data_IF_186346636031
#
_entry.id   IF_186346636031
#
_cell.length_a   1.000
_cell.length_b   1.000
_cell.length_c   1.000
_cell.angle_alpha   90.00
_cell.angle_beta   90.00
_cell.angle_gamma   90.00
#
_symmetry.space_group_name_H-M   'P 1'
#
loop_
_entity.id
_entity.type
_entity.pdbx_description
1 polymer ?
#
# COMPACT_ATOMS: atom_id res chain seq x y z
N UNK A 1 -31.48 2.17 -14.64
CA UNK A 1 -29.83 3.42 -14.07
C UNK A 1 -29.36 2.80 -14.86
N UNK A 2 -28.41 3.84 -15.29
CA UNK A 2 -27.00 3.77 -15.90
C UNK A 2 -26.63 3.40 -15.70
N UNK A 3 -25.50 2.01 -16.09
CA UNK A 3 -24.19 1.58 -16.02
C UNK A 3 -23.40 3.10 -15.40
N UNK A 4 -22.90 2.58 -13.74
CA UNK A 4 -21.87 3.43 -13.78
C UNK A 4 -20.69 2.33 -14.36
N UNK A 5 -20.16 3.40 -15.26
CA UNK A 5 -19.02 3.26 -16.29
C UNK A 5 -17.78 4.20 -16.47
N UNK A 6 -16.48 3.68 -15.92
CA UNK A 6 -15.61 4.34 -15.63
C UNK A 6 -14.38 4.08 -16.90
N UNK A 7 -14.09 5.22 -17.91
CA UNK A 7 -12.95 4.27 -19.17
C UNK A 7 -11.77 4.98 -19.12
N UNK A 8 -10.83 4.15 -19.18
CA UNK A 8 -9.22 4.94 -18.65
C UNK A 8 -8.62 4.52 -19.86
N UNK A 9 -9.18 4.09 -20.94
CA UNK A 9 -8.35 3.39 -22.42
C UNK A 9 -7.73 5.17 -22.92
N UNK A 10 -6.41 4.79 -22.94
CA UNK A 10 -5.83 5.44 -23.89
C UNK A 10 -5.04 6.67 -22.66
N UNK A 11 -5.50 6.50 -21.53
CA UNK A 11 -4.73 7.49 -20.32
C UNK A 11 -3.52 7.11 -19.78
N UNK A 12 -2.48 7.83 -19.38
CA UNK A 12 -1.13 7.38 -18.39
C UNK A 12 -1.33 6.43 -17.15
N UNK A 13 -0.54 5.64 -16.76
CA UNK A 13 -0.79 4.92 -15.66
C UNK A 13 -1.14 5.63 -14.33
N UNK A 14 -0.27 7.13 -14.56
CA UNK A 14 -0.53 8.11 -13.42
C UNK A 14 -2.15 8.91 -13.05
N UNK A 15 -2.44 9.04 -14.07
CA UNK A 15 -3.99 9.43 -14.52
C UNK A 15 -4.55 8.72 -14.10
N UNK A 16 -4.49 7.12 -14.30
CA UNK A 16 -5.68 6.52 -14.60
C UNK A 16 -5.84 6.21 -13.22
N UNK A 17 -4.79 5.63 -12.97
CA UNK A 17 -5.10 5.27 -10.92
C UNK A 17 -5.90 6.53 -10.39
N UNK A 18 -4.89 8.03 -10.43
CA UNK A 18 -5.50 8.95 -9.94
C UNK A 18 -7.07 9.59 -10.17
N UNK A 19 -7.67 8.50 -11.12
CA UNK A 19 -8.93 8.89 -11.77
C UNK A 19 -9.76 8.28 -11.17
N UNK A 20 -9.80 6.66 -11.32
CA UNK A 20 -10.16 5.71 -10.09
C UNK A 20 -10.30 6.21 -9.06
N UNK A 21 -9.46 6.54 -8.08
CA UNK A 21 -8.95 7.09 -6.87
C UNK A 21 -9.92 7.76 -6.65
N UNK A 22 -9.76 8.90 -7.31
CA UNK A 22 -11.02 9.74 -7.31
C UNK A 22 -12.50 9.82 -7.58
N UNK A 23 -12.90 8.57 -8.51
CA UNK A 23 -14.38 8.39 -8.81
C UNK A 23 -14.19 7.61 -7.86
N UNK A 24 -13.81 6.50 -6.78
CA UNK A 24 -14.27 5.72 -5.52
C UNK A 24 -14.98 6.72 -4.44
N UNK A 25 -13.98 7.19 -4.17
CA UNK A 25 -13.98 8.56 -3.65
C UNK A 25 -15.30 9.49 -3.15
N UNK A 26 -15.80 9.77 -4.59
CA UNK A 26 -16.99 10.57 -5.43
C UNK A 26 -17.96 9.81 -4.84
N UNK A 27 -18.01 8.14 -5.48
CA UNK A 27 -19.01 7.82 -5.46
C UNK A 27 -19.65 7.15 -3.56
N UNK A 28 -18.61 7.11 -3.17
CA UNK A 28 -18.73 7.03 -1.22
C UNK A 28 -18.90 7.97 -0.79
N UNK A 29 -18.53 9.20 -1.19
CA UNK A 29 -19.48 10.82 -0.49
C UNK A 29 -20.76 10.83 -1.13
N UNK A 30 -20.82 10.20 -2.02
CA UNK A 30 -22.10 10.67 -2.64
C UNK A 30 -23.07 10.16 -2.11
N UNK A 31 -22.70 8.10 -1.62
CA UNK A 31 -23.56 7.23 -1.48
C UNK A 31 -23.82 7.46 0.53
N UNK A 32 -23.18 8.04 1.09
CA UNK A 32 -22.90 7.71 2.77
C UNK A 32 -24.24 9.48 3.19
N UNK A 33 -23.96 10.53 1.27
CA UNK A 33 -25.06 11.56 2.19
C UNK A 33 -26.33 11.03 2.17
N UNK A 34 -26.46 9.91 0.84
CA UNK A 34 -27.80 9.59 0.52
C UNK A 34 -28.17 8.56 1.92
N UNK A 35 -27.29 7.50 1.91
CA UNK A 35 -27.79 6.51 3.17
C UNK A 35 -27.76 6.63 4.97
N UNK A 36 -27.83 7.78 5.01
CA UNK A 36 -27.65 7.84 6.71
C UNK A 36 -28.79 7.04 7.03
N UNK A 37 -29.86 6.87 6.49
CA UNK A 37 -31.03 5.57 7.14
C UNK A 37 -30.61 4.51 6.79
N UNK A 38 -30.09 3.61 7.36
CA UNK A 38 -30.38 2.08 7.65
C UNK A 38 -30.99 1.48 6.47
N UNK A 39 -29.54 0.66 5.80
CA UNK A 39 -29.71 -0.12 5.08
C UNK A 39 -28.70 -1.24 5.12
N UNK A 40 -29.06 -2.23 5.31
CA UNK A 40 -27.50 -3.30 4.68
C UNK A 40 -27.63 -3.98 3.17
N UNK A 41 -26.76 -4.59 3.08
CA UNK A 41 -26.04 -5.51 1.73
C UNK A 41 -26.55 -4.81 0.48
N UNK A 42 -26.82 -3.56 0.10
CA UNK A 42 -26.47 -3.31 -1.32
C UNK A 42 -25.14 -2.97 -1.81
N UNK A 43 -24.72 -3.52 -2.27
CA UNK A 43 -23.64 -3.97 -3.41
C UNK A 43 -23.47 -2.60 -4.60
N UNK A 44 -22.67 -1.80 -4.89
CA UNK A 44 -22.80 -0.91 -6.10
C UNK A 44 -21.70 -0.97 -7.05
N UNK A 45 -22.42 -2.13 -7.95
CA UNK A 45 -21.05 -2.30 -9.05
C UNK A 45 -20.90 -1.22 -9.83
N UNK A 46 -19.51 -1.15 -10.28
CA UNK A 46 -19.11 -0.04 -11.55
C UNK A 46 -17.96 -1.04 -12.02
N UNK A 47 -18.12 -0.10 -13.77
CA UNK A 47 -17.75 -1.19 -14.55
C UNK A 47 -16.37 0.13 -14.58
N UNK A 48 -15.20 -0.28 -14.61
CA UNK A 48 -13.78 -0.28 -14.86
C UNK A 48 -13.22 -0.67 -16.19
N UNK A 49 -13.22 0.27 -17.76
CA UNK A 49 -12.79 -0.07 -18.61
C UNK A 49 -10.84 0.24 -19.02
N UNK A 50 -10.20 -0.56 -18.98
CA UNK A 50 -8.50 -0.09 -18.96
C UNK A 50 -8.13 -0.23 -20.22
N UNK A 51 -9.30 -0.95 -21.25
CA UNK A 51 -8.67 -1.40 -22.44
C UNK A 51 -8.37 -2.81 -22.69
N UNK A 52 -7.77 -3.23 -24.04
CA UNK A 52 -7.33 -4.67 -24.15
C UNK A 52 -5.91 -5.02 -24.00
N UNK A 53 -4.84 -3.91 -23.98
CA UNK A 53 -3.52 -3.61 -23.92
C UNK A 53 -2.95 -4.32 -25.05
N UNK A 54 -3.60 -3.95 -26.61
CA UNK A 54 -2.97 -4.86 -27.61
C UNK A 54 -2.23 -4.12 -28.17
N UNK A 55 -2.47 -2.51 -27.66
CA UNK A 55 -1.47 -1.16 -28.41
C UNK A 55 -0.48 -0.96 -27.56
N UNK A 56 -0.16 -1.89 -26.49
CA UNK A 56 1.22 -1.37 -25.68
C UNK A 56 2.81 -2.62 -26.05
N UNK A 57 3.28 -2.34 -26.57
CA UNK A 57 4.04 -3.05 -26.30
C UNK A 57 5.03 -3.73 -25.74
N UNK A 58 4.72 -2.79 -23.75
CA UNK A 58 4.78 -3.83 -22.83
C UNK A 58 4.21 -4.73 -22.37
N UNK A 59 2.77 -4.82 -22.63
CA UNK A 59 1.75 -5.82 -22.50
C UNK A 59 0.47 -4.52 -21.39
N UNK A 60 -0.47 -5.50 -20.93
CA UNK A 60 -2.28 -4.26 -20.33
C UNK A 60 -1.33 -3.89 -19.32
N UNK A 61 0.16 -2.83 -19.26
CA UNK A 61 0.05 -2.13 -18.33
C UNK A 61 -1.17 -1.29 -16.98
N UNK A 62 -1.63 -1.01 -18.16
CA UNK A 62 -3.18 -0.18 -16.79
C UNK A 62 -3.47 -1.10 -16.27
N UNK A 63 -4.56 -2.48 -17.20
CA UNK A 63 -4.68 -3.05 -16.20
C UNK A 63 -3.79 -4.04 -15.00
N UNK A 64 -2.89 -3.86 -15.24
CA UNK A 64 -2.20 -4.96 -14.06
C UNK A 64 -2.15 -3.75 -12.95
N UNK A 65 -1.92 -1.95 -13.27
CA UNK A 65 -1.96 -0.92 -12.38
C UNK A 65 -3.53 -1.22 -11.64
N UNK A 66 -4.35 -1.15 -12.04
CA UNK A 66 -5.86 -0.99 -11.77
C UNK A 66 -5.70 -2.32 -10.62
N UNK A 67 -5.40 -3.37 -11.50
CA UNK A 67 -5.88 -4.57 -10.43
C UNK A 67 -4.87 -4.49 -9.10
N UNK A 68 -3.85 -3.89 -9.06
CA UNK A 68 -3.00 -4.20 -7.86
C UNK A 68 -3.47 -2.83 -6.89
N UNK A 69 -4.60 -1.81 -7.70
CA UNK A 69 -4.92 -0.70 -6.72
C UNK A 69 -5.57 -1.04 -6.02
N UNK A 70 -6.95 -1.95 -6.90
CA UNK A 70 -8.22 -2.55 -6.14
C UNK A 70 -7.76 -3.65 -5.13
N UNK A 71 -6.89 -4.20 -5.23
CA UNK A 71 -6.12 -5.66 -4.18
C UNK A 71 -5.69 -4.80 -2.94
N UNK A 72 -5.18 -3.46 -3.55
CA UNK A 72 -4.20 -2.62 -2.35
C UNK A 72 -5.32 -2.00 -1.62
N UNK A 73 -6.59 -1.77 -1.87
CA UNK A 73 -7.56 -1.32 -1.00
C UNK A 73 -8.68 -2.24 -0.67
N UNK A 74 -8.33 -3.26 -1.01
CA UNK A 74 -8.95 -4.81 -0.48
C UNK A 74 -10.56 -4.42 -1.21
N UNK A 75 -10.74 -4.09 -2.16
CA UNK A 75 -12.53 -3.76 -2.90
C UNK A 75 -12.63 -5.24 -4.16
N UNK A 76 -13.75 -5.96 -3.53
CA UNK A 76 -14.08 -6.58 -4.51
C UNK A 76 -14.41 -6.56 -5.54
N UNK A 77 -14.00 -7.02 -6.53
CA UNK A 77 -13.68 -6.84 -8.42
C UNK A 77 -13.82 -8.56 -9.19
N UNK A 78 -14.54 -7.86 -10.23
CA UNK A 78 -14.33 -9.39 -11.19
C UNK A 78 -13.67 -9.02 -12.44
N UNK A 79 -12.85 -9.58 -12.92
CA UNK A 79 -12.70 -8.85 -14.22
C UNK A 79 -13.20 -9.71 -15.46
N UNK A 80 -13.82 -9.22 -16.39
CA UNK A 80 -14.31 -9.38 -17.68
C UNK A 80 -12.87 -9.94 -18.81
N UNK A 81 -13.06 -11.03 -18.65
CA UNK A 81 -11.88 -11.51 -19.52
C UNK A 81 -11.99 -11.01 -20.99
N UNK A 82 -12.39 -10.64 -21.80
CA UNK A 82 -12.90 -10.44 -23.17
C UNK A 82 -12.70 -8.94 -23.01
N UNK A 83 -13.03 -7.88 -22.22
CA UNK A 83 -13.31 -6.53 -22.28
C UNK A 83 -12.10 -5.48 -22.15
N UNK A 84 -11.51 -6.37 -20.88
CA UNK A 84 -10.26 -5.67 -20.34
C UNK A 84 -10.67 -4.53 -19.48
N UNK A 85 -12.14 -5.11 -19.19
CA UNK A 85 -12.70 -4.25 -18.07
C UNK A 85 -12.84 -4.94 -16.54
N UNK A 86 -13.09 -4.13 -15.64
CA UNK A 86 -13.58 -5.01 -14.25
C UNK A 86 -14.63 -4.63 -14.06
N UNK A 87 -15.35 -5.21 -13.29
CA UNK A 87 -16.88 -5.20 -12.35
C UNK A 87 -16.16 -4.75 -10.81
N UNK A 88 -16.18 -3.54 -10.55
CA UNK A 88 -15.95 -3.26 -8.92
C UNK A 88 -17.13 -3.05 -8.20
N UNK A 89 -17.04 -3.83 -6.83
CA UNK A 89 -18.22 -2.94 -6.00
C UNK A 89 -17.75 -1.63 -5.25
N UNK A 90 -17.97 -0.63 -5.42
CA UNK A 90 -17.43 0.79 -5.43
C UNK A 90 -17.52 0.97 -3.94
N UNK A 91 -18.82 0.13 -3.48
CA UNK A 91 -18.80 0.23 -1.79
C UNK A 91 -17.53 -0.99 -0.56
N UNK A 92 -17.09 -1.75 -1.45
CA UNK A 92 -16.61 -3.02 -1.15
C UNK A 92 -14.74 -2.00 -0.75
N UNK A 93 -14.13 -2.34 0.48
CA UNK A 93 -12.84 -2.15 0.35
C UNK A 93 -12.51 -1.09 1.59
N UNK A 94 -11.33 -0.57 1.40
CA UNK A 94 -10.89 0.64 2.49
C UNK A 94 -10.07 1.73 1.72
N UNK A 95 -10.40 2.96 2.50
CA UNK A 95 -9.71 4.13 1.91
C UNK A 95 -8.01 4.30 2.01
N UNK A 96 -7.34 4.37 1.20
CA UNK A 96 -5.64 4.48 1.29
C UNK A 96 -5.22 5.38 2.00
N UNK A 97 -5.76 6.24 2.10
CA UNK A 97 -5.59 7.35 2.74
C UNK A 97 -7.17 8.28 3.65
N UNK A 98 -6.72 8.00 4.83
CA UNK A 98 -7.86 8.46 5.95
C UNK A 98 -7.83 9.33 5.55
N UNK A 99 -9.15 9.95 5.14
CA UNK A 99 -10.04 11.30 5.37
C UNK A 99 -8.99 12.21 6.48
N UNK A 100 -8.17 12.71 6.41
CA UNK A 100 -7.50 13.48 7.34
C UNK A 100 -8.69 14.44 7.73
N UNK A 101 -8.59 14.59 9.19
CA UNK A 101 -9.40 15.25 10.62
C UNK A 101 -9.82 16.57 9.39
N UNK A 102 -10.84 16.99 9.50
CA UNK A 102 -11.36 17.30 8.10
C UNK A 102 -10.95 18.88 8.73
N UNK A 103 -9.69 19.59 7.91
CA UNK A 103 -8.94 20.52 8.71
C UNK A 103 -9.44 21.82 7.76
N UNK A 104 -10.74 22.33 8.22
CA UNK A 104 -12.09 23.28 8.42
C UNK A 104 -10.87 24.32 7.60
N UNK A 105 -11.01 23.91 5.61
CA UNK A 105 -11.14 24.83 4.98
C UNK A 105 -11.60 26.16 4.99
N UNK A 106 -11.43 27.24 5.65
CA UNK A 106 -12.33 28.16 6.39
C UNK A 106 -12.89 28.68 5.14
N UNK A 107 -14.33 28.41 5.13
CA UNK A 107 -15.28 28.99 4.41
C UNK A 107 -15.09 30.67 4.30
N UNK A 108 -14.07 31.44 3.31
CA UNK A 108 -13.45 32.65 3.33
C UNK A 108 -15.17 32.89 2.89
N UNK A 109 -16.30 33.72 4.14
CA UNK A 109 -17.04 34.17 3.48
C UNK A 109 -16.71 35.96 2.75
N UNK A 110 -16.49 35.78 1.96
CA UNK A 110 -15.88 37.42 1.55
C UNK A 110 -16.92 37.97 1.09
N UNK A 111 -17.19 38.82 2.05
CA UNK A 111 -18.38 39.93 2.00
C UNK A 111 -18.72 39.75 0.33
N UNK A 112 -20.31 40.16 0.53
CA UNK A 112 -20.57 39.78 -0.87
C UNK A 112 -20.17 41.39 -1.93
N UNK A 113 -19.47 42.27 -1.46
CA UNK A 113 -19.22 43.16 -2.29
C UNK A 113 -17.50 42.41 -3.15
N UNK A 114 -17.10 41.93 -2.28
CA UNK A 114 -15.62 41.62 -3.20
C UNK A 114 -15.61 40.51 -4.16
N UNK A 115 -16.89 39.76 -3.61
CA UNK A 115 -17.36 38.70 -4.83
C UNK A 115 -17.80 39.75 -6.23
N UNK A 116 -19.08 40.57 -6.01
CA UNK A 116 -19.49 41.96 -7.45
C UNK A 116 -17.78 42.15 -7.64
N UNK A 117 -16.94 42.57 -6.89
CA UNK A 117 -15.89 43.57 -7.53
C UNK A 117 -15.16 42.62 -8.41
N UNK A 118 -14.55 40.98 -8.04
CA UNK A 118 -14.00 40.42 -8.77
C UNK A 118 -14.86 39.84 -9.88
N UNK A 119 -16.44 39.92 -9.94
CA UNK A 119 -17.16 39.30 -11.16
C UNK A 119 -16.63 40.63 -12.46
N UNK A 120 -16.60 41.75 -11.73
CA UNK A 120 -16.68 42.74 -12.43
C UNK A 120 -15.44 43.09 -13.21
N UNK A 121 -13.90 42.62 -12.41
CA UNK A 121 -13.08 42.65 -13.36
C UNK A 121 -12.95 41.91 -14.46
N UNK A 122 -13.52 40.16 -13.94
CA UNK A 122 -13.40 39.73 -15.13
C UNK A 122 -13.88 39.73 -16.98
N UNK A 123 -15.12 40.90 -16.74
CA UNK A 123 -15.18 41.59 -17.89
C UNK A 123 -14.44 42.24 -18.82
N UNK A 124 -13.76 43.01 -18.32
CA UNK A 124 -12.72 43.66 -18.96
C UNK A 124 -11.26 43.17 -19.86
N UNK A 125 -10.98 41.57 -19.73
CA UNK A 125 -10.05 41.20 -19.91
C UNK A 125 -10.35 40.85 -20.96
N UNK A 126 -11.63 40.38 -22.16
CA UNK A 126 -11.43 40.22 -23.03
C UNK A 126 -11.59 41.01 -24.31
N UNK A 127 -11.41 42.16 -24.41
CA UNK A 127 -11.40 42.57 -25.09
C UNK A 127 -9.72 43.72 -25.25
N UNK A 128 -8.94 43.25 -26.51
CA UNK A 128 -7.17 44.09 -26.12
C UNK A 128 -6.50 43.33 -26.50
N UNK A 129 -6.56 42.55 -27.54
CA UNK A 129 -5.08 42.11 -28.06
C UNK A 129 -5.17 41.87 -29.71
N UNK A 130 -4.80 43.12 -29.87
CA UNK A 130 -4.45 43.95 -31.45
C UNK A 130 -5.00 45.07 -31.46
N UNK A 131 -3.53 45.63 -31.25
CA UNK A 131 -2.65 47.13 -32.07
C UNK A 131 -1.27 47.45 -31.04
N UNK A 132 -0.43 47.05 -31.79
CA UNK A 132 0.34 47.44 -32.34
C UNK A 132 1.21 49.19 -32.58
N UNK A 133 2.00 48.90 -31.62
CA UNK A 133 3.28 50.30 -32.31
C UNK A 133 3.27 52.04 -32.01
N UNK A 134 4.39 52.29 -32.23
CA UNK A 134 4.90 53.72 -31.86
C UNK A 134 4.59 54.31 -30.60
N UNK A 135 5.88 53.78 -30.08
CA UNK A 135 6.69 54.57 -29.11
C UNK A 135 7.99 55.21 -29.50
N UNK A 136 7.26 56.85 -30.30
CA UNK A 136 7.81 57.84 -30.65
C UNK A 136 7.43 59.42 -29.85
N UNK A 137 7.72 59.37 -29.07
CA UNK A 137 7.59 61.46 -29.08
C UNK A 137 6.62 61.55 -28.61
N UNK A 138 6.10 62.79 -27.92
CA UNK A 138 6.46 64.01 -27.47
C UNK A 138 5.90 64.56 -26.37
N UNK A 139 6.60 65.14 -25.60
CA UNK A 139 5.83 66.44 -24.79
C UNK A 139 4.88 66.96 -25.58
N UNK A 140 3.54 67.14 -24.63
CA UNK A 140 2.59 67.57 -24.98
C UNK A 140 1.70 68.30 -23.81
N UNK A 141 2.36 69.36 -23.30
CA UNK A 141 1.82 70.65 -22.68
C UNK A 141 0.46 70.68 -22.87
N UNK A 142 -0.33 69.97 -21.58
CA UNK A 142 -1.72 70.16 -21.97
C UNK A 142 -2.42 71.77 -21.22
N UNK A 143 -2.75 72.73 -21.76
CA UNK A 143 -3.27 73.88 -22.12
C UNK A 143 -4.46 74.35 -21.26
N UNK A 144 -4.00 75.22 -20.30
CA UNK A 144 -5.05 75.55 -19.83
C UNK A 144 -6.46 76.26 -20.14
N UNK A 145 -7.62 75.77 -20.16
CA UNK A 145 -8.64 76.60 -20.88
C UNK A 145 -8.38 78.12 -20.11
N UNK A 146 -8.16 78.89 -20.88
CA UNK A 146 -8.51 80.54 -20.94
C UNK A 146 -9.85 80.61 -21.31
N UNK A 147 -11.17 81.02 -20.24
CA UNK A 147 -12.22 81.09 -20.14
C UNK A 147 -12.08 82.12 -20.20
N UNK A 148 -12.32 83.24 -21.84
CA UNK A 148 -12.70 84.79 -22.30
C UNK A 148 -13.88 84.89 -21.05
N UNK A 149 -13.06 85.90 -20.39
CA UNK A 149 -14.23 87.43 -19.73
C UNK A 149 -14.78 88.04 -21.02
N UNK A 150 -16.49 87.94 -21.13
CA UNK A 150 -16.69 88.96 -21.87
C UNK A 150 -17.80 89.63 -20.95
N UNK A 151 -17.43 90.82 -20.29
CA UNK A 151 -17.36 91.74 -19.92
C UNK A 151 -18.84 92.40 -20.62
N UNK A 152 -19.61 92.23 -19.71
CA UNK A 152 -20.79 92.86 -20.26
C UNK A 152 -21.06 94.12 -18.86
N UNK A 153 -21.08 95.28 -19.01
CA UNK A 153 -21.59 96.26 -18.72
C UNK A 153 -23.26 96.34 -18.39
N UNK A 154 -23.86 95.52 -17.60
CA UNK A 154 -25.60 95.90 -17.78
C UNK A 154 -25.33 96.95 -16.00
N UNK A 155 -25.99 97.79 -16.20
CA UNK A 155 -26.39 98.82 -15.38
C UNK A 155 -26.53 98.87 -13.90
N UNK A 156 -26.22 99.75 -13.23
CA UNK A 156 -26.76 99.78 -11.56
C UNK A 156 -28.02 100.58 -11.51
N UNK A 157 -28.56 99.39 -11.38
CA UNK A 157 -30.27 99.28 -10.73
C UNK A 157 -30.58 98.88 -9.61
N UNK A 158 -30.72 99.60 -8.26
CA UNK A 158 -31.44 99.69 -7.04
C UNK A 158 -31.34 98.00 -6.71
N UNK A 159 -30.19 97.59 -6.14
CA UNK A 159 -30.73 96.51 -5.53
C UNK A 159 -31.34 96.64 -3.70
N UNK A 160 -32.86 96.43 -3.64
CA UNK A 160 -33.49 96.00 -2.31
C UNK A 160 -32.86 95.17 -1.74
N UNK A 161 -32.58 95.36 -0.05
CA UNK A 161 -31.68 94.65 0.66
C UNK A 161 -32.36 93.14 0.06
N UNK A 162 -31.71 91.94 0.07
CA UNK A 162 -32.20 90.60 0.09
C UNK A 162 -32.88 90.11 1.19
N UNK A 163 -33.89 89.75 1.04
CA UNK A 163 -34.87 89.42 2.32
C UNK A 163 -33.53 88.35 3.09
N UNK A 164 -33.88 88.64 4.80
CA UNK A 164 -32.92 88.70 5.51
C UNK A 164 -32.89 86.90 5.21
N UNK A 165 -34.09 86.18 4.94
CA UNK A 165 -33.81 85.06 4.81
C UNK A 165 -32.42 84.04 3.81
N UNK A 166 -32.48 84.72 3.00
CA UNK A 166 -31.55 84.79 2.16
C UNK A 166 -30.02 84.57 2.52
N UNK A 167 -29.64 85.41 3.43
CA UNK A 167 -28.27 85.39 4.15
C UNK A 167 -28.22 84.34 5.34
N UNK A 168 -29.44 84.01 6.02
CA UNK A 168 -29.26 82.46 6.90
C UNK A 168 -29.55 81.30 5.96
N UNK A 169 -30.04 81.42 5.13
CA UNK A 169 -30.06 79.89 3.98
C UNK A 169 -28.57 79.90 3.20
N UNK A 170 -27.36 81.29 2.90
CA UNK A 170 -26.94 80.99 2.69
C UNK A 170 -25.20 80.76 3.92
N UNK A 171 -25.67 81.04 5.03
CA UNK A 171 -24.79 80.66 6.28
C UNK A 171 -24.95 79.50 6.60
N UNK A 172 -26.53 78.90 6.80
CA UNK A 172 -26.62 77.10 6.85
C UNK A 172 -25.47 76.23 5.89
N UNK A 173 -26.12 76.61 4.15
CA UNK A 173 -24.89 76.16 3.57
C UNK A 173 -23.62 75.89 3.44
N UNK A 174 -23.13 77.28 3.62
CA UNK A 174 -21.69 77.20 4.41
C UNK A 174 -21.04 76.65 5.47
N UNK A 175 -22.03 76.26 6.31
CA UNK A 175 -21.89 75.50 7.61
C UNK A 175 -21.97 73.98 6.95
N UNK A 176 -23.04 73.65 6.10
CA UNK A 176 -23.37 72.34 5.76
C UNK A 176 -22.09 71.81 4.90
N UNK A 177 -21.37 72.88 4.00
CA UNK A 177 -20.23 72.71 3.10
C UNK A 177 -19.03 72.30 3.82
N UNK A 178 -18.83 73.51 4.62
CA UNK A 178 -17.85 73.10 6.10
C UNK A 178 -17.61 71.65 5.93
N UNK A 179 -18.64 71.45 6.85
CA UNK A 179 -19.51 69.73 7.07
C UNK A 179 -19.33 68.40 6.66
N UNK A 180 -19.30 68.84 5.24
CA UNK A 180 -19.18 67.98 4.37
C UNK A 180 -18.04 67.73 3.91
N UNK A 181 -16.86 69.10 4.32
CA UNK A 181 -15.88 68.77 3.67
C UNK A 181 -14.65 68.23 4.58
N UNK A 182 -15.16 68.19 6.11
CA UNK A 182 -14.68 67.74 7.35
C UNK A 182 -14.78 65.92 7.36
N UNK A 183 -15.94 66.25 7.13
CA UNK A 183 -16.62 63.85 6.87
C UNK A 183 -15.69 63.34 5.83
N UNK A 184 -15.47 64.20 4.78
CA UNK A 184 -14.72 63.66 3.56
C UNK A 184 -13.54 63.79 3.84
N UNK A 185 -13.24 63.96 4.69
CA UNK A 185 -12.16 64.29 5.04
C UNK A 185 -11.28 63.08 6.00
N UNK A 186 -12.59 62.99 6.99
CA UNK A 186 -12.63 61.71 7.51
C UNK A 186 -12.73 60.10 7.19
N UNK A 187 -13.61 60.35 6.47
CA UNK A 187 -13.91 59.17 5.10
C UNK A 187 -12.80 58.88 4.21
N UNK A 188 -11.52 59.98 4.31
CA UNK A 188 -10.62 59.74 3.40
C UNK A 188 -9.55 59.09 4.42
N UNK A 189 -9.34 59.48 5.51
CA UNK A 189 -8.67 59.20 6.73
C UNK A 189 -8.84 57.52 7.34
N UNK A 190 -9.52 56.96 7.01
CA UNK A 190 -10.50 55.88 7.52
C UNK A 190 -10.45 54.92 6.31
N UNK A 191 -10.09 55.37 5.49
CA UNK A 191 -10.13 54.72 4.21
C UNK A 191 -8.45 54.12 4.40
N UNK A 192 -7.63 54.98 4.10
CA UNK A 192 -6.10 54.97 4.75
C UNK A 192 -5.61 54.10 5.58
N UNK A 193 -6.58 54.12 6.74
CA UNK A 193 -6.17 53.37 7.84
C UNK A 193 -6.50 52.08 7.89
N UNK A 194 -7.76 51.77 6.92
CA UNK A 194 -8.49 50.64 6.74
C UNK A 194 -7.37 49.74 5.54
N UNK A 195 -6.52 50.95 4.94
CA UNK A 195 -5.82 50.09 4.02
C UNK A 195 -4.48 50.02 4.20
N UNK A 196 -4.02 50.48 5.28
CA UNK A 196 -2.87 49.98 5.76
C UNK A 196 -3.02 48.82 6.99
N UNK A 197 -3.94 48.91 7.57
CA UNK A 197 -4.32 47.37 8.32
C UNK A 197 -4.60 46.64 7.44
N UNK A 198 -4.69 46.36 6.34
CA UNK A 198 -5.03 45.39 5.33
C UNK A 198 -3.61 44.62 5.14
N UNK A 199 -2.99 46.01 4.21
CA UNK A 199 -1.77 45.90 4.12
C UNK A 199 -0.74 44.68 5.08
N UNK A 200 -1.04 45.22 6.50
CA UNK A 200 0.06 45.00 7.96
C UNK A 200 -0.39 43.54 7.45
N UNK A 201 -1.80 43.26 7.93
CA UNK A 201 -2.48 41.83 7.81
C UNK A 201 -1.69 40.51 6.52
N UNK A 202 -1.59 41.51 5.64
CA UNK A 202 -1.46 40.54 4.35
C UNK A 202 0.33 39.87 4.26
N UNK A 203 1.07 41.32 5.14
CA UNK A 203 2.43 41.10 5.29
C UNK A 203 2.40 39.50 6.45
N UNK A 204 1.93 40.21 7.22
CA UNK A 204 1.76 38.87 8.78
C UNK A 204 1.30 37.51 7.63
N UNK A 205 0.20 37.45 7.18
CA UNK A 205 0.24 36.10 6.37
C UNK A 205 1.19 35.72 5.44
N UNK A 206 2.32 36.60 4.84
CA UNK A 206 3.42 36.07 4.33
C UNK A 206 4.53 35.72 5.29
N UNK A 207 4.64 36.00 6.14
CA UNK A 207 5.75 35.67 7.17
C UNK A 207 5.14 34.45 7.47
N UNK A 208 4.12 34.07 8.12
CA UNK A 208 3.30 32.94 8.70
C UNK A 208 3.70 32.10 7.24
N UNK A 209 3.02 32.23 6.12
CA UNK A 209 3.29 31.09 5.49
C UNK A 209 4.74 30.55 5.01
N UNK A 210 5.70 31.69 5.06
CA UNK A 210 6.75 31.64 4.59
C UNK A 210 7.46 30.51 5.65
N UNK A 211 7.27 31.06 7.08
CA UNK A 211 7.38 30.14 8.77
C UNK A 211 7.04 28.81 8.48
N UNK A 212 5.70 28.24 8.00
CA UNK A 212 5.44 27.16 7.68
C UNK A 212 5.90 26.48 6.58
N UNK A 213 6.42 27.18 5.44
CA UNK A 213 6.81 26.45 5.08
C UNK A 213 8.28 25.51 4.83
N UNK A 214 8.95 26.91 6.13
CA UNK A 214 10.53 26.79 6.51
C UNK A 214 10.45 25.13 7.73
N UNK A 215 8.99 25.17 8.58
CA UNK A 215 9.30 24.19 9.19
C UNK A 215 8.80 22.71 7.86
N UNK A 216 7.96 22.97 7.07
CA UNK A 216 7.79 21.48 6.37
C UNK A 216 8.96 21.32 5.88
N UNK A 217 10.11 22.08 4.79
CA UNK A 217 10.88 21.32 4.92
C UNK A 217 11.94 21.22 5.88
N UNK A 218 12.59 21.62 6.53
CA UNK A 218 12.93 20.95 7.74
C UNK A 218 12.41 19.38 8.24
N UNK A 219 10.65 18.92 8.41
CA UNK A 219 10.72 17.91 8.73
C UNK A 219 11.20 17.12 7.35
N UNK A 220 10.75 17.10 5.99
CA UNK A 220 10.58 16.44 5.34
C UNK A 220 12.80 15.93 5.28
N UNK A 221 13.51 16.47 5.60
CA UNK A 221 15.14 16.40 5.71
C UNK A 221 15.09 15.82 7.14
N UNK A 222 14.23 15.87 8.08
CA UNK A 222 14.57 14.82 9.19
C UNK A 222 13.73 13.56 8.81
N UNK A 223 12.70 13.24 8.11
CA UNK A 223 12.38 12.21 7.77
C UNK A 223 13.26 11.63 6.53
N UNK A 224 13.88 12.27 5.54
CA UNK A 224 14.84 11.69 4.63
C UNK A 224 15.60 11.24 5.04
N UNK A 225 16.18 11.88 6.25
CA UNK A 225 17.54 11.32 7.50
C UNK A 225 17.30 10.07 8.16
N UNK A 226 15.81 10.15 8.54
CA UNK A 226 15.73 8.81 9.13
C UNK A 226 15.25 7.83 8.00
N UNK A 227 14.86 7.82 7.00
CA UNK A 227 14.50 7.14 5.48
C UNK A 227 16.02 6.15 6.05
N UNK A 228 17.04 7.16 5.46
CA UNK A 228 18.53 6.82 4.84
C UNK A 228 19.25 5.74 6.29
N UNK A 229 18.54 6.06 7.23
CA UNK A 229 19.29 5.53 8.27
C UNK A 229 18.73 4.05 8.76
N UNK A 230 17.75 3.89 8.28
CA UNK A 230 16.43 2.72 7.64
C UNK A 230 16.95 1.76 6.91
N UNK A 231 17.17 2.57 5.86
CA UNK A 231 18.43 1.88 4.69
C UNK A 231 19.46 1.34 5.25
N UNK A 232 20.39 1.88 5.55
CA UNK A 232 21.51 1.57 6.26
C UNK A 232 21.81 0.20 7.25
N UNK A 233 20.78 -0.09 8.00
CA UNK A 233 20.38 -0.97 8.97
C UNK A 233 20.12 -2.06 8.61
N UNK A 234 19.08 -1.70 7.72
CA UNK A 234 18.82 -2.96 6.66
C UNK A 234 19.67 -3.69 5.68
N UNK A 235 20.77 -2.89 5.11
CA UNK A 235 21.92 -3.22 4.38
C UNK A 235 23.07 -3.74 5.85
N UNK A 236 23.09 -3.62 6.39
CA UNK A 236 23.67 -4.06 7.83
C UNK A 236 23.30 -5.78 8.32
N UNK A 237 22.13 -5.48 8.39
CA UNK A 237 21.15 -6.84 8.86
C UNK A 237 21.37 -7.55 7.71
N UNK A 238 21.85 -7.25 6.34
CA UNK A 238 21.48 -8.59 5.32
C UNK A 238 22.80 -8.97 4.83
N UNK A 239 24.29 -7.89 5.56
CA UNK A 239 25.71 -8.69 5.76
C UNK A 239 25.53 -9.21 6.65
N UNK A 240 25.18 -9.28 8.08
CA UNK A 240 25.39 -10.46 9.07
C UNK A 240 24.48 -11.19 8.93
N UNK A 241 23.31 -11.60 8.25
CA UNK A 241 22.46 -12.94 7.68
C UNK A 241 23.67 -13.47 6.54
N UNK A 242 24.07 -12.96 5.52
CA UNK A 242 25.50 -13.56 5.13
C UNK A 242 26.32 -14.52 6.02
N UNK A 243 26.64 -13.56 7.00
CA UNK A 243 27.95 -14.37 7.43
C UNK A 243 27.21 -15.00 8.09
N UNK A 244 26.00 -15.25 9.06
CA UNK A 244 25.58 -16.66 9.63
C UNK A 244 25.11 -17.49 9.00
N UNK A 245 25.49 -17.28 7.47
CA UNK A 245 24.94 -18.90 6.87
C UNK A 245 26.53 -19.25 6.47
N UNK A 246 27.67 -18.54 6.19
CA UNK A 246 28.57 -19.05 5.70
C UNK A 246 29.12 -19.92 7.29
N UNK A 247 28.75 -19.52 8.37
CA UNK A 247 29.14 -20.13 9.52
C UNK A 247 28.75 -21.16 10.00
N UNK A 248 27.86 -21.51 9.24
CA UNK A 248 26.59 -22.42 9.10
C UNK A 248 27.18 -23.94 8.57
N UNK A 249 27.83 -23.38 7.35
CA UNK A 249 28.69 -24.29 5.93
C UNK A 249 29.75 -24.38 6.77
N UNK A 250 30.87 -23.73 7.37
CA UNK A 250 31.73 -24.05 7.77
C UNK A 250 31.75 -25.21 8.84
N UNK A 251 30.60 -24.81 9.92
CA UNK A 251 30.60 -25.69 10.60
C UNK A 251 30.20 -27.67 10.24
N UNK A 252 29.19 -27.40 9.25
CA UNK A 252 28.80 -28.36 8.87
C UNK A 252 29.91 -29.64 8.19
N UNK A 253 30.76 -28.48 7.37
CA UNK A 253 32.11 -29.25 6.96
C UNK A 253 32.74 -29.47 7.71
N UNK A 254 32.92 -29.10 9.06
CA UNK A 254 33.64 -29.59 9.90
C UNK A 254 33.28 -30.60 10.28
N UNK A 255 32.03 -30.91 10.38
CA UNK A 255 31.16 -32.04 10.81
C UNK A 255 31.80 -33.36 10.24
N UNK A 256 31.07 -33.18 8.80
CA UNK A 256 31.32 -33.91 7.92
C UNK A 256 33.09 -34.39 7.52
N UNK A 257 34.20 -33.78 7.69
CA UNK A 257 35.11 -34.14 7.88
C UNK A 257 35.51 -34.79 9.14
N UNK A 258 35.03 -34.70 10.34
CA UNK A 258 35.49 -35.59 11.73
C UNK A 258 34.73 -36.89 10.71
N UNK A 259 33.54 -36.75 10.34
CA UNK A 259 32.54 -38.21 10.70
C UNK A 259 33.62 -39.17 9.66
N UNK A 260 34.28 -38.65 8.23
CA UNK A 260 34.71 -39.73 7.31
C UNK A 260 36.29 -39.77 8.03
N UNK A 261 37.24 -39.15 8.55
CA UNK A 261 37.95 -39.17 9.81
C UNK A 261 37.55 -40.60 10.56
N UNK A 262 36.64 -40.29 11.08
CA UNK A 262 36.27 -41.60 12.19
C UNK A 262 36.17 -42.96 11.16
N UNK A 263 35.08 -42.93 10.72
CA UNK A 263 34.97 -43.91 9.68
C UNK A 263 36.16 -44.40 9.17
N UNK A 264 37.08 -43.65 8.65
CA UNK A 264 38.45 -44.29 8.09
C UNK A 264 39.33 -45.37 9.83
N UNK A 265 39.21 -44.18 10.58
CA UNK A 265 40.09 -44.78 11.36
C UNK A 265 39.56 -46.35 12.03
N UNK A 266 37.71 -46.27 12.38
CA UNK A 266 37.39 -47.64 12.60
C UNK A 266 37.85 -48.78 11.18
N UNK A 267 37.52 -48.00 10.15
CA UNK A 267 37.76 -49.14 9.13
C UNK A 267 39.30 -49.57 8.99
N UNK A 268 40.67 -48.91 10.07
CA UNK A 268 41.52 -49.44 9.58
C UNK A 268 42.20 -50.42 10.43
N UNK A 269 41.11 -49.78 12.00
CA UNK A 269 41.33 -50.68 13.37
C UNK A 269 40.90 -52.37 13.04
N UNK A 270 39.43 -52.23 12.24
CA UNK A 270 38.99 -53.22 11.71
C UNK A 270 40.17 -54.45 10.98
N UNK A 271 40.62 -53.95 10.17
CA UNK A 271 41.77 -54.44 9.20
C UNK A 271 42.97 -55.20 9.86
N UNK A 272 42.85 -54.38 11.03
CA UNK A 272 44.35 -54.79 12.00
C UNK A 272 43.65 -55.47 12.79
N UNK A 273 42.68 -55.83 13.00
CA UNK A 273 41.81 -56.79 14.17
C UNK A 273 41.81 -58.11 13.25
N UNK A 274 41.59 -58.15 12.17
CA UNK A 274 41.40 -59.47 10.85
C UNK A 274 42.51 -59.68 11.02
N UNK A 275 43.55 -59.07 10.53
CA UNK A 275 44.78 -59.50 10.43
C UNK A 275 45.57 -60.00 11.29
N UNK A 276 45.05 -59.22 12.39
CA UNK A 276 45.67 -60.16 13.94
C UNK A 276 45.05 -61.50 13.94
N UNK A 277 43.57 -61.54 13.89
CA UNK A 277 42.76 -62.79 13.82
C UNK A 277 43.26 -63.51 13.19
N UNK A 278 43.14 -63.47 11.53
CA UNK A 278 43.73 -64.49 10.93
C UNK A 278 44.94 -65.21 11.17
N UNK A 279 46.34 -64.08 11.09
CA UNK A 279 47.19 -64.47 11.75
C UNK A 279 47.67 -65.56 13.55
N UNK A 280 46.53 -65.12 14.17
CA UNK A 280 46.32 -65.91 15.65
C UNK A 280 45.34 -67.49 15.23
N UNK A 281 45.07 -67.41 13.78
CA UNK A 281 44.56 -68.95 13.45
C UNK A 281 45.12 -69.42 12.66
N UNK A 282 46.35 -68.85 11.84
CA UNK A 282 47.22 -69.55 11.27
C UNK A 282 48.03 -70.38 12.32
N UNK A 283 48.98 -69.57 13.24
CA UNK A 283 49.56 -69.96 14.25
C UNK A 283 48.91 -71.51 14.56
N UNK A 284 47.16 -71.30 15.50
CA UNK A 284 47.10 -72.36 16.07
C UNK A 284 46.65 -73.37 15.33
N UNK A 285 46.34 -73.52 13.33
CA UNK A 285 46.01 -74.58 12.77
C UNK A 285 47.39 -75.31 12.44
N UNK A 286 48.77 -74.91 13.01
CA UNK A 286 49.81 -75.97 13.02
C UNK A 286 49.91 -76.83 14.29
N UNK A 287 49.45 -76.83 15.08
CA UNK A 287 49.62 -77.65 16.20
C UNK A 287 48.87 -78.44 16.39
N UNK A 288 47.02 -78.29 16.24
CA UNK A 288 45.93 -78.91 16.44
C UNK A 288 45.36 -79.89 15.43
N UNK A 289 44.69 -80.88 16.63
CA UNK A 289 44.23 -81.96 15.90
C UNK A 289 42.94 -81.06 15.35
N UNK A 290 42.48 -82.13 14.04
CA UNK A 290 41.43 -81.65 13.41
C UNK A 290 39.75 -81.53 13.85
N UNK A 291 39.69 -82.02 14.91
CA UNK A 291 38.51 -82.07 16.03
C UNK A 291 38.46 -80.77 17.00
N UNK A 292 39.67 -80.13 17.16
CA UNK A 292 39.68 -79.21 18.33
C UNK A 292 39.34 -77.81 17.30
N UNK A 293 40.21 -77.55 15.78
CA UNK A 293 39.22 -76.95 14.95
C UNK A 293 38.13 -76.38 14.62
N UNK A 294 37.42 -77.42 14.48
CA UNK A 294 36.26 -77.62 14.33
C UNK A 294 35.19 -76.77 15.54
N UNK A 295 35.41 -77.32 16.49
CA UNK A 295 34.93 -76.47 17.71
C UNK A 295 35.28 -75.14 18.01
N UNK A 296 36.42 -74.76 17.72
CA UNK A 296 37.31 -73.19 17.55
C UNK A 296 36.16 -72.15 16.68
N UNK A 297 35.86 -72.96 15.16
CA UNK A 297 35.25 -72.47 14.10
C UNK A 297 33.85 -71.96 14.14
N UNK A 298 33.09 -72.99 15.11
CA UNK A 298 31.82 -72.91 15.54
C UNK A 298 31.39 -71.80 17.10
N UNK A 299 32.15 -71.55 17.43
CA UNK A 299 32.86 -70.82 18.87
C UNK A 299 33.19 -68.99 18.13
N UNK A 300 33.46 -68.98 17.10
CA UNK A 300 34.20 -67.98 16.38
C UNK A 300 32.86 -67.54 15.59
N UNK A 301 32.29 -68.40 14.61
CA UNK A 301 31.18 -68.44 14.18
C UNK A 301 30.10 -67.55 15.64
N UNK A 302 29.69 -67.89 16.27
CA UNK A 302 29.06 -67.39 17.47
C UNK A 302 29.69 -66.29 18.15
N UNK A 303 30.23 -65.65 18.07
CA UNK A 303 30.98 -64.94 18.63
C UNK A 303 30.49 -63.49 17.65
N UNK A 304 30.87 -64.13 16.36
CA UNK A 304 30.83 -62.85 15.35
C UNK A 304 29.34 -62.60 15.08
N UNK A 305 28.16 -63.49 15.12
CA UNK A 305 26.76 -62.97 14.86
C UNK A 305 26.81 -62.28 16.48
N UNK A 306 27.14 -62.12 17.79
CA UNK A 306 26.85 -61.92 18.97
C UNK A 306 27.48 -59.98 18.56
N UNK A 307 28.46 -60.17 18.00
CA UNK A 307 29.29 -58.77 17.82
C UNK A 307 28.17 -57.89 16.63
N UNK A 308 27.65 -59.07 15.91
CA UNK A 308 26.82 -57.82 14.91
C UNK A 308 25.07 -57.11 15.05
N UNK A 309 25.04 -58.10 16.42
CA UNK A 309 23.90 -58.04 17.05
C UNK A 309 23.72 -56.80 17.99
N UNK A 310 25.26 -56.92 18.23
CA UNK A 310 25.81 -55.36 18.96
C UNK A 310 25.82 -54.07 18.92
N UNK A 311 26.62 -54.56 17.46
CA UNK A 311 26.24 -53.05 16.64
C UNK A 311 25.12 -52.71 15.92
N UNK A 312 24.11 -53.65 15.58
CA UNK A 312 23.04 -53.19 15.20
C UNK A 312 22.12 -52.48 16.58
N UNK A 313 22.01 -52.95 17.65
CA UNK A 313 22.15 -52.43 18.69
C UNK A 313 22.59 -51.05 19.08
N UNK A 314 23.56 -50.69 19.00
CA UNK A 314 24.06 -49.38 19.09
C UNK A 314 23.28 -48.39 18.06
N UNK A 315 23.62 -49.22 16.80
CA UNK A 315 23.35 -47.91 15.84
C UNK A 315 21.54 -47.42 15.53
N UNK A 316 20.48 -48.68 16.38
CA UNK A 316 19.42 -48.52 16.85
C UNK A 316 19.46 -47.35 17.99
N UNK A 317 20.55 -47.31 18.59
CA UNK A 317 20.42 -46.41 19.98
C UNK A 317 21.03 -45.26 19.73
N UNK A 318 22.25 -45.10 18.63
CA UNK A 318 22.82 -43.12 17.82
C UNK A 318 21.70 -42.91 16.97
N UNK A 319 20.66 -43.97 16.01
CA UNK A 319 19.45 -43.71 15.90
C UNK A 319 18.51 -42.82 16.98
N UNK A 320 17.81 -42.98 17.36
CA UNK A 320 17.02 -42.58 18.46
C UNK A 320 17.69 -41.65 19.21
N UNK A 321 18.67 -41.32 19.62
CA UNK A 321 19.18 -40.19 20.10
C UNK A 321 19.57 -38.72 19.13
N UNK A 322 19.31 -39.23 17.66
CA UNK A 322 19.18 -38.22 16.91
C UNK A 322 17.88 -37.62 16.73
N UNK A 323 17.15 -38.53 17.28
CA UNK A 323 15.51 -38.39 16.97
C UNK A 323 14.87 -37.95 17.94
N UNK A 324 15.76 -37.69 18.97
CA UNK A 324 15.90 -37.26 20.64
C UNK A 324 16.29 -36.09 20.41
N UNK A 325 17.13 -35.90 19.75
CA UNK A 325 17.57 -34.25 19.98
C UNK A 325 17.13 -33.62 18.93
N UNK A 326 16.60 -33.59 18.54
CA UNK A 326 15.80 -33.32 16.77
C UNK A 326 14.36 -32.75 16.96
N UNK A 327 13.96 -33.72 18.04
CA UNK A 327 12.38 -32.99 18.67
C UNK A 327 12.35 -32.45 19.83
N UNK A 328 13.56 -32.33 20.22
CA UNK A 328 14.07 -31.38 22.03
C UNK A 328 14.27 -30.08 21.38
N UNK A 329 14.93 -29.71 19.87
CA UNK A 329 15.57 -28.89 19.53
C UNK A 329 13.95 -27.83 18.80
N UNK A 330 13.30 -29.01 18.21
CA UNK A 330 12.04 -28.28 17.52
C UNK A 330 11.11 -27.58 19.02
N UNK A 331 10.96 -28.41 19.82
CA UNK A 331 10.09 -27.92 21.17
C UNK A 331 10.67 -26.81 21.61
N UNK A 332 12.27 -26.60 21.87
CA UNK A 332 12.77 -25.08 22.81
C UNK A 332 12.95 -24.15 21.76
N UNK A 333 11.75 -24.24 20.71
CA UNK A 333 11.64 -22.55 20.30
C UNK A 333 10.16 -22.12 20.60
N UNK A 334 9.74 -22.89 21.12
CA UNK A 334 8.19 -22.14 21.63
C UNK A 334 8.28 -21.63 23.10
N UNK A 335 9.07 -21.46 23.58
CA UNK A 335 9.73 -20.50 25.11
C UNK A 335 9.70 -19.72 24.76
N UNK A 336 9.85 -18.64 23.96
CA UNK A 336 10.21 -17.18 23.70
C UNK A 336 8.62 -16.56 24.03
N UNK A 337 8.00 -16.58 25.29
CA UNK A 337 7.26 -16.12 26.82
C UNK A 337 7.59 -14.58 26.77
N UNK A 338 8.71 -14.03 26.08
CA UNK A 338 8.54 -12.64 26.64
C UNK A 338 8.92 -11.34 25.16
N UNK A 339 7.53 -11.10 24.53
CA UNK A 339 7.51 -9.98 23.81
C UNK A 339 5.81 -9.84 23.67
N UNK A 340 4.71 -9.03 24.99
CA UNK A 340 4.02 -9.10 24.81
C UNK A 340 3.72 -7.68 25.29
N UNK A 341 4.27 -7.37 24.11
CA UNK A 341 3.51 -5.66 23.99
C UNK A 341 4.16 -4.67 22.21
N UNK A 342 4.01 -5.46 21.29
CA UNK A 342 4.23 -4.79 20.20
C UNK A 342 3.70 -5.55 18.84
N UNK A 343 2.59 -5.98 19.14
CA UNK A 343 1.97 -7.11 17.94
C UNK A 343 0.16 -6.63 17.44
N UNK A 344 0.46 -5.45 16.71
CA UNK A 344 -0.80 -4.87 16.45
C UNK A 344 -0.31 -4.87 14.28
N UNK A 345 0.65 -4.70 14.41
CA UNK A 345 1.21 -4.14 12.54
C UNK A 345 1.99 -4.79 12.23
N UNK A 346 2.37 -6.16 12.52
CA UNK A 346 2.84 -7.56 11.17
C UNK A 346 2.38 -8.78 10.85
N UNK A 347 0.80 -8.62 10.87
CA UNK A 347 0.06 -9.58 10.29
C UNK A 347 -0.54 -9.66 8.84
N UNK A 348 -0.54 -8.53 8.45
CA UNK A 348 -0.78 -8.51 7.32
C UNK A 348 0.05 -8.60 5.70
N UNK A 349 1.48 -9.31 6.14
CA UNK A 349 2.32 -9.69 5.44
C UNK A 349 2.55 -11.53 5.27
N UNK A 350 2.03 -12.11 6.46
CA UNK A 350 2.18 -13.65 5.96
C UNK A 350 1.04 -13.98 5.38
N UNK A 351 -0.37 -13.49 5.54
CA UNK A 351 -1.44 -13.89 4.07
C UNK A 351 -0.79 -13.62 2.88
N UNK A 352 0.22 -12.88 2.59
CA UNK A 352 0.32 -12.80 1.07
C UNK A 352 1.49 -13.58 0.51
N UNK A 353 2.25 -14.48 1.17
CA UNK A 353 3.10 -15.53 1.21
C UNK A 353 2.32 -16.76 0.91
N UNK A 354 1.53 -16.73 1.65
CA UNK A 354 0.24 -18.07 1.23
C UNK A 354 -0.01 -18.41 0.26
N UNK A 355 -1.06 -17.09 -0.44
CA UNK A 355 -1.55 -16.92 -1.69
C UNK A 355 -0.24 -16.99 -3.58
N UNK A 356 1.01 -17.20 -2.62
CA UNK A 356 1.87 -16.62 -3.75
C UNK A 356 2.19 -18.29 -4.25
N UNK A 357 2.43 -18.97 -3.33
CA UNK A 357 3.18 -21.07 -3.58
C UNK A 357 1.79 -21.82 -4.11
N UNK A 358 0.71 -21.34 -3.86
CA UNK A 358 -0.70 -22.28 -3.98
C UNK A 358 -1.02 -22.08 -5.72
N UNK A 359 0.02 -21.51 -6.39
CA UNK A 359 -0.24 -21.45 -8.29
C UNK A 359 -0.06 -22.49 -8.50
N UNK A 360 1.27 -23.39 -8.47
CA UNK A 360 1.71 -24.43 -9.30
C UNK A 360 1.00 -25.58 -8.10
N UNK A 361 0.83 -25.75 -7.32
CA UNK A 361 0.15 -26.61 -6.48
C UNK A 361 -0.71 -27.94 -7.10
N UNK A 362 -0.14 -29.14 -7.84
CA UNK A 362 -1.19 -30.00 -7.80
C UNK A 362 -2.14 -30.62 -6.94
N UNK A 363 -3.45 -30.99 -6.84
CA UNK A 363 -4.64 -31.15 -6.13
C UNK A 363 -4.80 -32.93 -6.57
N UNK A 364 -4.93 -33.39 -5.31
CA UNK A 364 -5.18 -34.17 -5.20
C UNK A 364 -6.48 -35.07 -4.56
N UNK A 365 -7.45 -35.63 -4.74
CA UNK A 365 -8.76 -35.91 -3.82
C UNK A 365 -9.33 -37.47 -3.56
N UNK A 366 -9.37 -37.81 -2.54
CA UNK A 366 -10.11 -39.24 -2.39
C UNK A 366 -11.55 -39.31 -2.23
N UNK A 367 -11.99 -40.06 -3.51
CA UNK A 367 -12.87 -40.65 -4.21
C UNK A 367 -14.15 -41.15 -3.44
N UNK A 368 -14.89 -41.50 -3.97
CA UNK A 368 -16.36 -42.64 -2.64
C UNK A 368 -15.46 -44.07 -2.27
N UNK A 369 -14.39 -44.37 -3.88
CA UNK A 369 -13.69 -45.87 -3.60
C UNK A 369 -12.69 -45.57 -2.81
N UNK A 370 -12.21 -44.91 -2.49
CA UNK A 370 -11.09 -44.44 -1.46
C UNK A 370 -9.91 -44.17 -2.25
N UNK A 371 -10.36 -44.08 -3.61
CA UNK A 371 -8.86 -44.18 -4.09
C UNK A 371 -8.21 -42.74 -4.48
N UNK A 372 -7.38 -42.17 -4.35
CA UNK A 372 -6.88 -41.23 -4.42
C UNK A 372 -6.52 -40.83 -6.28
N UNK A 373 -7.57 -39.76 -6.31
CA UNK A 373 -7.80 -39.09 -7.70
C UNK A 373 -6.54 -37.80 -8.14
N UNK A 374 -5.92 -37.91 -8.81
CA UNK A 374 -5.17 -36.61 -9.35
C UNK A 374 -3.45 -36.84 -10.16
N UNK A 375 -2.73 -35.94 -10.09
CA UNK A 375 -2.75 -34.44 -10.09
C UNK A 375 -3.72 -33.24 -10.90
N UNK A 376 -4.47 -32.84 -10.40
CA UNK A 376 -5.62 -31.54 -10.95
C UNK A 376 -5.08 -30.52 -10.56
N UNK A 377 -5.31 -29.50 -11.56
CA UNK A 377 -4.84 -28.11 -11.68
C UNK A 377 -5.75 -27.66 -10.98
N UNK A 378 -5.37 -26.50 -9.90
CA UNK A 378 -6.15 -25.63 -8.92
C UNK A 378 -7.55 -25.10 -9.77
N UNK A 379 -7.73 -24.53 -10.88
CA UNK A 379 -8.63 -24.05 -11.94
C UNK A 379 -9.84 -25.37 -12.22
N UNK A 380 -8.92 -26.65 -12.21
CA UNK A 380 -10.16 -27.58 -12.33
C UNK A 380 -10.79 -28.07 -11.20
N UNK A 381 -10.33 -28.14 -10.27
CA UNK A 381 -10.36 -28.43 -9.17
C UNK A 381 -11.52 -27.26 -8.28
N UNK A 382 -11.56 -25.83 -8.81
CA UNK A 382 -12.31 -24.59 -8.81
C UNK A 382 -13.52 -25.21 -9.67
N UNK A 383 -13.68 -25.22 -10.96
CA UNK A 383 -14.50 -25.47 -11.90
C UNK A 383 -15.33 -26.53 -11.45
N UNK A 384 -14.81 -27.59 -10.95
CA UNK A 384 -15.81 -28.78 -10.71
C UNK A 384 -16.59 -28.17 -9.04
N UNK A 385 -15.72 -27.78 -7.87
CA UNK A 385 -16.53 -27.10 -7.02
C UNK A 385 -17.78 -26.44 -7.62
N UNK A 386 -17.43 -25.20 -8.26
CA UNK A 386 -18.27 -24.10 -8.70
C UNK A 386 -19.60 -24.92 -9.32
N UNK A 387 -19.50 -26.17 -10.16
CA UNK A 387 -20.18 -26.84 -11.18
C UNK A 387 -21.17 -27.90 -10.28
N UNK A 388 -20.80 -27.80 -9.07
CA UNK A 388 -21.87 -28.76 -7.65
C UNK A 388 -21.21 -30.26 -7.86
N UNK A 389 -20.14 -30.49 -8.65
CA UNK A 389 -19.81 -32.02 -8.94
C UNK A 389 -18.67 -32.42 -6.88
N UNK A 390 -18.54 -31.47 -6.41
CA UNK A 390 -17.77 -32.24 -5.13
C UNK A 390 -18.66 -31.26 -3.78
N UNK A 391 -18.99 -32.56 -3.20
CA UNK A 391 -19.69 -32.13 -1.79
C UNK A 391 -18.22 -31.52 -0.95
N UNK A 392 -19.26 -30.87 0.56
CA UNK A 392 -18.17 -30.28 1.33
C UNK A 392 -17.51 -31.17 2.19
N UNK A 393 -17.96 -32.32 1.89
CA UNK A 393 -16.94 -33.42 3.13
C UNK A 393 -15.87 -34.25 2.14
N UNK A 394 -16.05 -33.69 0.28
CA UNK A 394 -14.62 -34.47 -0.03
C UNK A 394 -13.29 -34.68 0.55
N UNK A 395 -12.86 -35.06 0.49
CA UNK A 395 -11.46 -34.96 1.18
C UNK A 395 -10.44 -34.35 -0.25
N UNK A 396 -9.59 -33.16 0.32
CA UNK A 396 -8.79 -32.83 -0.46
C UNK A 396 -7.27 -32.92 -0.36
N UNK A 397 -6.07 -33.15 -0.93
CA UNK A 397 -4.73 -32.77 -0.54
C UNK A 397 -3.78 -31.96 -2.05
N UNK A 398 -3.05 -30.86 -1.01
CA UNK A 398 -2.01 -30.91 -1.67
C UNK A 398 -0.94 -31.74 -2.17
N UNK A 399 -0.98 -32.92 -1.42
CA UNK A 399 0.02 -33.83 -1.58
C UNK A 399 -0.75 -35.38 -1.86
N UNK A 400 0.13 -36.09 -2.71
CA UNK A 400 -0.49 -37.62 -3.01
C UNK A 400 -1.07 -38.34 -2.08
N UNK A 401 0.13 -38.32 -1.00
CA UNK A 401 0.34 -39.29 0.32
C UNK A 401 -0.62 -38.64 1.38
N UNK A 402 -1.04 -37.20 0.71
CA UNK A 402 -2.02 -36.41 2.46
C UNK A 402 -1.01 -35.95 3.05
N UNK A 403 -1.43 -34.81 4.23
CA UNK A 403 -2.85 -35.76 4.62
C UNK A 403 -4.21 -34.97 3.67
N UNK A 404 -5.32 -35.45 4.00
CA UNK A 404 -6.22 -34.89 3.08
C UNK A 404 -7.51 -34.61 4.11
N UNK A 405 -8.08 -33.42 4.08
CA UNK A 405 -8.38 -32.49 4.89
C UNK A 405 -9.75 -32.36 4.07
N UNK A 406 -11.46 -32.41 4.77
CA UNK A 406 -12.51 -32.10 3.97
C UNK A 406 -12.20 -30.57 3.04
N UNK A 407 -12.72 -30.51 1.91
CA UNK A 407 -13.13 -29.13 1.13
C UNK A 407 -13.73 -28.37 1.91
N UNK A 408 -14.74 -28.26 2.51
CA UNK A 408 -14.64 -27.27 3.47
C UNK A 408 -13.85 -26.46 4.60
N UNK A 409 -13.40 -26.94 4.93
CA UNK A 409 -11.74 -26.69 5.66
C UNK A 409 -11.03 -25.61 4.90
N UNK A 410 -10.59 -26.08 3.65
CA UNK A 410 -10.33 -24.80 2.55
C UNK A 410 -11.04 -23.73 2.34
N UNK A 411 -12.22 -24.18 1.99
CA UNK A 411 -13.28 -23.05 1.18
C UNK A 411 -14.65 -23.28 2.26
N UNK A 412 -14.32 -22.33 3.24
CA UNK A 412 -15.44 -22.38 4.38
C UNK A 412 -16.89 -21.56 3.46
N UNK A 413 -16.42 -19.99 3.01
CA UNK A 413 -17.39 -19.97 2.21
C UNK A 413 -17.80 -19.94 0.96
N UNK A 414 -17.39 -20.52 0.00
CA UNK A 414 -17.76 -20.98 -1.38
C UNK A 414 -18.98 -22.20 -0.97
N UNK A 415 -19.40 -22.65 -0.28
CA UNK A 415 -19.98 -23.90 0.42
C UNK A 415 -21.46 -23.34 0.43
N UNK A 416 -21.67 -22.50 1.26
CA UNK A 416 -22.95 -21.60 1.69
C UNK A 416 -23.61 -21.02 -0.02
N UNK A 417 -22.83 -20.38 -0.89
CA UNK A 417 -23.08 -19.98 -2.16
C UNK A 417 -23.21 -21.24 -3.47
N UNK A 418 -22.45 -22.25 -3.39
CA UNK A 418 -22.94 -23.15 -4.57
C UNK A 418 -24.19 -24.47 -3.97
N UNK A 419 -24.23 -24.62 -2.84
CA UNK A 419 -25.45 -25.73 -2.26
C UNK A 419 -26.44 -24.58 -1.39
N UNK A 420 -26.71 -23.64 -2.22
CA UNK A 420 -28.11 -23.02 -1.66
C UNK A 420 -29.04 -23.41 -2.90
N UNK A 421 -30.17 -24.14 -2.52
CA UNK A 421 -31.37 -25.03 -3.48
C UNK A 421 -32.63 -24.06 -3.94
N UNK A 422 -32.43 -23.05 -3.40
CA UNK A 422 -33.54 -22.01 -3.41
C UNK A 422 -33.20 -20.87 -4.36
N UNK A 423 -32.77 -21.06 -5.27
CA UNK A 423 -32.50 -20.28 -6.36
C UNK A 423 -32.68 -21.17 -7.76
N UNK A 424 -33.87 -21.40 -8.36
CA UNK A 424 -34.25 -21.71 -9.60
C UNK A 424 -35.56 -21.09 -9.55
#
# INVERSE_FOLDING_TARGET
>A
MSALTLDLHGRRLEEAVAEVTMYFDRIRRTYSSINNAAAPSNSLNVTIITGKGSHSSQGPVLRSAIQRLLIKRGMNYTLEHHKGAFTVDALSGWDLYAAGPATSTKVLVSDQQEFHMQAACKKKASYGASFQQAATGNNETIAKPSIMQKESSVSSERTEPLPKHVALENEALSLAKRQSMIDAQQQKNEQIKLRNDKRLEMKKAIEESRAQSAIYDRCKEDEEAEFQKALALSCQEANENNNRDYAADDLKIAIEQSLLEEQERQSRETTLYEENLNKALEESAQDSPKQEQLDLLQILALSLKEKEMEDMRERDAIQKAIELSYNDALHSSDDSEVYQLSVEENDIVDQQQIQIRVRDSAWFYIDPQDKVQGPFEPDMMRAWLAAGYFNGDLRISQQQIGPFFSLSTYFPFYLTTAFNPDVD
#
